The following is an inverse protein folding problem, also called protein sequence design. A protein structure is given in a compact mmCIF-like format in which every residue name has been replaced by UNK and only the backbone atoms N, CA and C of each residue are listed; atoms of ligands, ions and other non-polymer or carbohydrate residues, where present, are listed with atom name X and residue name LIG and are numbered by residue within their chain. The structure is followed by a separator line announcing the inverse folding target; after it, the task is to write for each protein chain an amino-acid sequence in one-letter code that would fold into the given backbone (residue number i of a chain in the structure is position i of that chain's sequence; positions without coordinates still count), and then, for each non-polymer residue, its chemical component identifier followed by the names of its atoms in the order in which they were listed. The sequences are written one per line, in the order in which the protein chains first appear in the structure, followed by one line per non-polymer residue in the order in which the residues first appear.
data_IF_807503773477
#
_entry.id   IF_807503773477
#
_cell.length_a   1.000
_cell.length_b   1.000
_cell.length_c   1.000
_cell.angle_alpha   90.00
_cell.angle_beta   90.00
_cell.angle_gamma   90.00
#
_symmetry.space_group_name_H-M   'P 1'
#
loop_
_entity.id
_entity.type
_entity.pdbx_description
1 polymer ?
#
# COMPACT_ATOMS: atom_id res chain seq x y z
N UNK A 1 -1.72 -6.83 37.32
CA UNK A 1 -1.92 -7.24 36.08
C UNK A 1 -0.77 -6.69 35.07
N UNK A 2 -0.03 -7.08 34.45
CA UNK A 2 1.08 -6.26 33.46
C UNK A 2 1.10 -7.54 32.17
N UNK A 3 0.59 -6.98 31.22
CA UNK A 3 0.71 -7.92 29.75
C UNK A 3 1.99 -7.58 29.22
N UNK A 4 2.73 -8.88 28.60
CA UNK A 4 3.75 -9.29 28.03
C UNK A 4 3.57 -8.59 26.37
N UNK A 5 4.42 -7.47 26.88
CA UNK A 5 5.01 -6.76 25.85
C UNK A 5 5.99 -7.08 25.12
N UNK A 6 6.51 -7.78 24.34
CA UNK A 6 7.79 -7.98 23.12
C UNK A 6 7.98 -7.15 22.50
N UNK A 7 9.18 -6.55 22.88
CA UNK A 7 9.67 -5.25 22.16
C UNK A 7 10.26 -5.88 21.09
N UNK A 8 10.61 -6.20 19.94
CA UNK A 8 11.51 -6.36 19.06
C UNK A 8 12.40 -5.23 18.37
N UNK A 9 13.37 -4.93 18.62
CA UNK A 9 14.21 -3.95 17.46
C UNK A 9 14.96 -4.91 16.68
N UNK A 10 14.64 -4.19 15.84
CA UNK A 10 15.67 -4.30 14.77
C UNK A 10 16.48 -3.77 14.28
N UNK A 11 17.77 -3.68 14.54
CA UNK A 11 18.73 -2.56 14.13
C UNK A 11 19.57 -3.27 12.64
N UNK A 12 20.02 -2.84 11.38
CA UNK A 12 20.37 -2.96 10.03
C UNK A 12 21.53 -2.36 10.16
N UNK A 13 22.77 -2.58 10.10
CA UNK A 13 23.83 -1.82 9.82
C UNK A 13 24.94 -2.52 8.59
N UNK A 14 25.13 -2.20 7.64
CA UNK A 14 25.98 -2.01 6.43
C UNK A 14 27.79 -3.12 6.95
N UNK A 15 27.93 -3.25 5.13
CA UNK A 15 28.97 -4.56 5.42
C UNK A 15 30.15 -3.37 5.42
N UNK A 16 31.29 -4.42 5.68
CA UNK A 16 32.38 -4.53 5.30
C UNK A 16 33.60 -5.12 5.95
N UNK A 17 34.24 -5.73 5.71
CA UNK A 17 36.05 -6.71 5.49
C UNK A 17 36.64 -7.25 7.11
N UNK A 18 36.44 -8.41 7.29
CA UNK A 18 37.68 -9.20 8.20
C UNK A 18 38.51 -8.67 9.05
N UNK A 19 37.78 -8.92 10.52
CA UNK A 19 38.75 -9.99 11.36
C UNK A 19 37.65 -10.30 12.13
N UNK A 20 37.53 -11.50 12.68
CA UNK A 20 36.57 -12.30 13.28
C UNK A 20 37.11 -12.44 14.80
N UNK A 21 37.32 -11.50 15.57
CA UNK A 21 37.04 -11.23 16.82
C UNK A 21 36.23 -12.12 17.79
N UNK A 22 35.99 -12.11 18.61
CA UNK A 22 35.06 -12.44 19.66
C UNK A 22 34.60 -11.31 20.13
N UNK A 23 33.41 -11.47 20.28
CA UNK A 23 32.38 -10.19 20.72
C UNK A 23 32.04 -9.67 22.09
N UNK A 24 32.07 -8.73 22.98
CA UNK A 24 31.28 -8.81 24.21
C UNK A 24 30.51 -7.86 24.26
N UNK A 25 29.46 -8.36 25.10
CA UNK A 25 27.94 -7.58 25.23
C UNK A 25 28.04 -7.34 26.19
N UNK A 26 27.59 -6.22 26.84
CA UNK A 26 27.39 -5.77 27.96
C UNK A 26 25.79 -5.18 28.24
N UNK A 27 25.14 -5.96 29.47
CA UNK A 27 23.70 -6.33 29.26
C UNK A 27 23.84 -5.81 30.58
N UNK A 28 23.36 -4.29 30.82
CA UNK A 28 22.59 -3.53 32.40
C UNK A 28 21.83 -3.40 32.21
N UNK A 29 20.82 -4.02 33.57
CA UNK A 29 19.89 -3.24 34.21
C UNK A 29 19.28 -2.28 34.55
N UNK A 30 18.73 -1.00 33.70
CA UNK A 30 18.55 0.08 33.88
C UNK A 30 16.99 0.50 34.48
N UNK A 31 16.30 -0.45 35.26
CA UNK A 31 15.28 -0.36 35.68
C UNK A 31 15.27 -0.55 36.89
N UNK A 32 14.06 0.03 37.60
CA UNK A 32 14.50 0.14 39.27
C UNK A 32 14.16 -0.75 39.91
N UNK A 33 13.60 -2.02 38.96
CA UNK A 33 13.53 -3.85 39.90
C UNK A 33 13.92 -4.42 38.93
N UNK A 34 14.14 -6.15 39.17
CA UNK A 34 14.77 -7.58 38.79
C UNK A 34 14.23 -7.29 37.52
N UNK A 35 15.79 -7.83 36.58
CA UNK A 35 14.61 -8.35 35.57
C UNK A 35 15.77 -10.07 35.28
N UNK A 36 15.31 -10.42 34.66
CA UNK A 36 15.18 -11.86 34.21
C UNK A 36 16.34 -12.07 32.94
N UNK A 37 17.40 -11.45 32.38
CA UNK A 37 17.71 -11.43 31.48
C UNK A 37 18.18 -13.06 31.00
N UNK A 38 17.86 -13.61 29.45
CA UNK A 38 18.53 -14.49 28.85
C UNK A 38 19.23 -14.25 27.30
N UNK A 39 20.22 -15.53 27.29
CA UNK A 39 20.95 -15.22 25.90
C UNK A 39 21.27 -16.26 25.41
N UNK A 40 21.09 -16.94 23.92
CA UNK A 40 21.49 -18.15 23.52
C UNK A 40 22.46 -17.31 22.16
N UNK A 41 23.35 -18.64 21.72
CA UNK A 41 23.80 -19.98 22.59
C UNK A 41 24.61 -19.89 23.72
N UNK A 42 25.07 -18.31 23.79
CA UNK A 42 25.64 -18.30 25.08
C UNK A 42 25.02 -17.60 26.26
N UNK A 43 25.51 -17.65 27.37
CA UNK A 43 24.82 -17.40 28.66
C UNK A 43 23.93 -17.59 29.34
N UNK A 44 23.16 -18.52 28.89
CA UNK A 44 21.66 -18.92 29.52
C UNK A 44 21.14 -17.68 30.02
N UNK A 45 20.48 -18.20 31.54
CA UNK A 45 19.51 -17.08 31.87
C UNK A 45 20.39 -16.57 33.17
N UNK A 46 20.20 -15.16 33.54
CA UNK A 46 20.59 -14.36 34.49
C UNK A 46 19.70 -13.45 35.31
N UNK A 47 19.73 -13.49 36.34
CA UNK A 47 18.79 -12.51 37.32
C UNK A 47 19.64 -11.08 37.49
N UNK A 48 19.38 -9.72 37.12
CA UNK A 48 19.94 -8.51 37.29
C UNK A 48 19.24 -7.45 38.19
N UNK A 49 20.02 -7.34 39.06
CA UNK A 49 19.17 -6.49 40.38
C UNK A 49 19.38 -4.61 39.46
N UNK A 50 19.02 -3.96 39.69
CA UNK A 50 18.76 -2.40 39.63
C UNK A 50 20.05 -2.05 39.28
N UNK A 51 20.43 -1.85 38.25
CA UNK A 51 21.86 -0.98 38.14
C UNK A 51 22.79 -2.31 37.56
N UNK A 52 22.74 -3.30 37.92
CA UNK A 52 23.71 -4.78 37.43
C UNK A 52 23.98 -4.89 36.51
N UNK A 53 25.31 -5.36 36.23
CA UNK A 53 25.53 -5.93 34.75
C UNK A 53 25.97 -6.74 34.38
N UNK A 54 25.10 -7.07 33.11
CA UNK A 54 26.20 -8.80 32.88
C UNK A 54 26.82 -8.84 31.69
N UNK A 55 27.94 -9.19 31.52
CA UNK A 55 28.91 -9.47 29.70
C UNK A 55 28.76 -10.65 29.69
N UNK A 56 28.28 -11.02 28.61
CA UNK A 56 28.45 -12.24 27.78
C UNK A 56 29.74 -12.12 26.47
N UNK A 57 30.18 -12.99 26.17
CA UNK A 57 31.24 -13.07 25.24
C UNK A 57 31.08 -14.33 24.33
N UNK A 58 30.44 -13.67 22.95
CA UNK A 58 29.71 -14.57 21.59
C UNK A 58 31.55 -14.88 20.93
N UNK A 59 31.65 -16.07 20.68
CA UNK A 59 32.84 -16.17 19.82
C UNK A 59 32.31 -16.21 18.58
N UNK A 60 33.59 -15.94 17.56
CA UNK A 60 33.60 -15.12 16.14
C UNK A 60 33.12 -15.94 15.45
N UNK A 61 32.36 -15.73 14.60
CA UNK A 61 31.84 -16.97 13.65
C UNK A 61 30.37 -17.14 14.05
N UNK A 62 29.89 -16.24 15.35
CA UNK A 62 28.39 -17.17 15.42
C UNK A 62 27.38 -16.03 14.51
N UNK A 63 26.45 -16.79 13.88
CA UNK A 63 25.83 -16.30 12.65
C UNK A 63 24.44 -15.37 12.89
N UNK A 64 24.25 -16.08 14.53
CA UNK A 64 22.49 -15.81 15.19
C UNK A 64 23.10 -15.80 16.33
N UNK A 65 22.25 -14.82 16.80
CA UNK A 65 22.44 -15.07 18.58
C UNK A 65 20.96 -14.28 19.05
N UNK A 66 20.50 -14.74 20.08
CA UNK A 66 19.36 -13.91 20.58
C UNK A 66 18.90 -13.05 22.06
N UNK A 67 19.12 -12.04 22.59
CA UNK A 67 18.89 -11.62 24.15
C UNK A 67 17.26 -11.19 24.81
N UNK A 68 16.78 -11.68 25.08
CA UNK A 68 15.62 -11.21 26.13
C UNK A 68 15.29 -11.29 27.15
N UNK A 69 14.78 -10.50 28.05
CA UNK A 69 14.22 -10.83 28.91
C UNK A 69 13.18 -10.58 29.49
N UNK A 70 12.84 -10.65 30.79
CA UNK A 70 11.58 -11.04 31.72
C UNK A 70 11.40 -10.30 32.98
N UNK A 71 10.37 -9.61 33.10
CA UNK A 71 10.38 -9.41 34.61
C UNK A 71 9.23 -9.99 35.47
N UNK A 72 9.10 -9.73 36.53
CA UNK A 72 7.82 -10.34 37.38
C UNK A 72 7.94 -11.85 37.27
N UNK A 73 8.64 -12.48 37.35
CA UNK A 73 9.11 -14.13 36.96
C UNK A 73 9.74 -14.49 38.37
N UNK A 74 8.77 -15.57 39.16
CA UNK A 74 9.53 -16.20 40.28
C UNK A 74 9.87 -17.73 39.63
N UNK A 75 11.34 -18.44 40.16
CA UNK A 75 11.98 -19.11 39.52
C UNK A 75 12.44 -19.89 40.57
N UNK A 76 12.36 -21.65 40.53
CA UNK A 76 13.14 -22.44 41.51
C UNK A 76 14.23 -22.39 41.41
N UNK A 77 15.19 -22.89 42.59
CA UNK A 77 16.66 -22.91 42.81
C UNK A 77 17.17 -23.87 41.15
N UNK A 78 16.69 -24.48 40.21
CA UNK A 78 17.33 -25.55 38.90
C UNK A 78 16.34 -24.35 37.73
N UNK A 79 15.95 -23.20 37.72
CA UNK A 79 15.78 -21.81 36.75
C UNK A 79 14.14 -22.53 36.13
N UNK A 80 13.09 -23.24 36.79
CA UNK A 80 11.49 -23.14 36.33
C UNK A 80 10.62 -22.14 36.78
N UNK A 81 10.07 -22.15 35.97
CA UNK A 81 8.81 -20.37 36.55
C UNK A 81 8.06 -21.45 37.17
N UNK A 82 7.37 -21.15 38.34
CA UNK A 82 6.49 -21.32 39.51
C UNK A 82 4.96 -21.52 39.44
N UNK A 83 4.29 -20.24 38.83
CA UNK A 83 3.13 -20.18 38.73
C UNK A 83 2.83 -18.50 38.37
N UNK A 84 1.62 -18.00 37.73
CA UNK A 84 0.92 -16.60 37.70
C UNK A 84 -0.10 -16.32 38.43
N UNK A 85 -0.28 -15.53 39.71
CA UNK A 85 -0.66 -14.93 40.49
C UNK A 85 -1.61 -13.75 39.55
N UNK A 86 -3.20 -14.12 39.54
CA UNK A 86 -4.07 -12.78 38.80
C UNK A 86 -4.42 -12.30 39.78
N UNK A 87 -4.60 -10.98 40.25
CA UNK A 87 -5.16 -9.98 41.08
C UNK A 87 -5.75 -9.04 40.16
N UNK A 88 -6.85 -8.95 40.56
CA UNK A 88 -8.14 -7.93 39.98
C UNK A 88 -8.10 -6.69 39.07
N UNK A 89 -8.60 -6.89 38.24
CA UNK A 89 -8.14 -5.47 36.72
C UNK A 89 -9.35 -4.25 37.36
N UNK A 90 -9.29 -3.36 37.83
CA UNK A 90 -9.41 -1.97 37.95
C UNK A 90 -9.90 -1.38 37.22
N UNK A 91 -11.52 -1.18 36.62
CA UNK A 91 -12.14 -0.91 35.65
C UNK A 91 -11.33 0.84 34.88
N UNK A 92 -10.54 1.65 35.58
CA UNK A 92 -9.99 2.65 35.10
C UNK A 92 -9.11 2.50 33.86
N UNK A 93 -8.33 0.86 34.07
CA UNK A 93 -7.58 0.55 32.87
C UNK A 93 -8.20 0.66 31.30
N UNK A 94 -9.28 0.59 31.35
CA UNK A 94 -10.16 -0.06 29.86
C UNK A 94 -10.34 1.47 28.92
N UNK A 95 -10.28 2.32 30.08
CA UNK A 95 -10.78 3.70 29.39
C UNK A 95 -9.34 4.62 28.71
N UNK A 96 -8.00 3.58 29.19
CA UNK A 96 -6.40 4.42 28.69
C UNK A 96 -6.32 3.29 27.60
N UNK A 97 -6.42 2.40 27.49
CA UNK A 97 -6.43 1.32 26.78
C UNK A 97 -6.88 1.26 25.09
N UNK A 98 -8.25 2.13 25.60
CA UNK A 98 -9.22 2.48 24.00
C UNK A 98 -8.55 3.55 23.61
N UNK A 99 -7.73 4.53 24.05
CA UNK A 99 -7.58 5.43 24.10
C UNK A 99 -6.12 5.25 22.95
N UNK A 100 -5.24 4.49 23.55
CA UNK A 100 -4.21 3.75 22.52
C UNK A 100 -4.16 3.11 21.34
N UNK A 101 -5.82 2.59 21.23
CA UNK A 101 -5.88 1.45 20.10
C UNK A 101 -6.18 2.58 18.62
N UNK A 102 -6.90 4.00 19.22
CA UNK A 102 -6.78 5.01 18.23
C UNK A 102 -5.42 5.51 17.60
N UNK A 103 -4.77 4.34 17.00
CA UNK A 103 -4.14 4.65 15.55
C UNK A 103 -4.97 5.09 14.40
N UNK A 104 -6.10 6.35 14.80
CA UNK A 104 -6.63 6.83 13.57
C UNK A 104 -5.57 6.55 12.30
N UNK A 105 -5.69 5.41 11.67
CA UNK A 105 -5.28 5.31 10.47
C UNK A 105 -6.22 6.42 9.54
N UNK A 106 -5.67 7.21 9.01
CA UNK A 106 -6.12 8.67 8.56
C UNK A 106 -6.74 8.00 6.99
N UNK A 107 -7.83 7.27 7.15
CA UNK A 107 -8.32 7.25 5.62
C UNK A 107 -8.74 7.92 5.23
N UNK A 108 -8.18 8.36 3.92
CA UNK A 108 -8.86 9.18 2.45
C UNK A 108 -10.50 8.58 2.04
N UNK A 109 -11.19 9.39 2.04
CA UNK A 109 -12.62 9.04 0.98
C UNK A 109 -12.17 9.24 -0.42
N UNK A 110 -12.73 8.14 -0.95
CA UNK A 110 -12.57 8.27 -2.86
C UNK A 110 -14.49 8.27 -3.04
N UNK A 111 -14.93 9.34 -3.56
CA UNK A 111 -16.42 9.44 -4.22
C UNK A 111 -15.97 9.03 -5.74
N UNK A 112 -16.45 7.77 -6.07
CA UNK A 112 -16.42 6.90 -7.38
C UNK A 112 -17.35 7.64 -8.15
N UNK A 113 -17.95 8.32 -8.87
CA UNK A 113 -19.15 8.52 -10.29
C UNK A 113 -19.24 8.59 -11.27
N UNK A 114 -20.58 7.58 -11.62
CA UNK A 114 -20.77 7.50 -12.97
C UNK A 114 -21.46 8.87 -13.09
N UNK A 115 -20.81 9.30 -14.35
CA UNK A 115 -21.69 10.05 -15.25
C UNK A 115 -22.17 10.07 -16.34
N UNK A 116 -21.25 8.61 -16.93
CA UNK A 116 -21.39 8.11 -18.14
C UNK A 116 -23.34 8.18 -18.30
N UNK A 117 -23.47 8.43 -19.88
CA UNK A 117 -24.93 7.89 -19.85
C UNK A 117 -25.02 6.31 -20.39
N UNK A 118 -24.69 5.88 -19.96
CA UNK A 118 -24.45 4.17 -19.54
C UNK A 118 -23.86 3.76 -18.70
N UNK A 119 -24.41 2.44 -18.38
CA UNK A 119 -23.56 1.44 -16.94
C UNK A 119 -22.22 1.60 -16.87
N UNK A 120 -21.78 1.45 -15.79
CA UNK A 120 -20.32 1.19 -15.66
C UNK A 120 -20.15 0.13 -14.23
N UNK A 121 -18.96 -0.34 -14.71
CA UNK A 121 -19.00 -1.28 -13.24
C UNK A 121 -17.65 -1.10 -12.63
N UNK A 122 -17.34 0.13 -12.29
CA UNK A 122 -16.60 0.73 -11.33
C UNK A 122 -15.33 -0.67 -10.33
N UNK A 123 -14.50 -0.33 -10.72
CA UNK A 123 -13.44 -1.60 -9.87
C UNK A 123 -12.48 -0.76 -9.43
N UNK A 124 -12.12 -1.25 -7.98
CA UNK A 124 -11.01 -0.81 -7.15
C UNK A 124 -10.61 -1.26 -6.25
N UNK A 125 -8.86 -1.46 -6.18
CA UNK A 125 -7.88 -2.54 -5.71
C UNK A 125 -6.78 -1.24 -4.79
N UNK A 126 -6.33 -2.08 -3.95
CA UNK A 126 -6.67 -3.35 -3.10
C UNK A 126 -8.18 -3.06 -2.21
N UNK A 127 -8.56 -1.73 -2.64
CA UNK A 127 -9.59 -1.21 -1.16
C UNK A 127 -10.85 -1.36 -2.25
N UNK A 128 -11.96 -1.96 -1.65
CA UNK A 128 -13.60 -1.82 -2.72
C UNK A 128 -13.81 -2.67 -3.20
N UNK A 129 -13.27 -3.37 -4.16
CA UNK A 129 -13.48 -4.53 -5.27
C UNK A 129 -14.20 -3.76 -6.62
N UNK A 130 -15.61 -3.73 -6.43
CA UNK A 130 -15.93 -3.22 -7.79
C UNK A 130 -17.72 -3.50 -7.65
N UNK A 131 -18.09 -2.62 -8.10
CA UNK A 131 -19.50 -2.07 -8.27
C UNK A 131 -19.86 -1.79 -8.98
N UNK A 132 -21.30 -2.38 -9.75
CA UNK A 132 -22.00 -1.99 -11.07
C UNK A 132 -22.79 -0.04 -9.83
N UNK A 133 -22.29 0.33 -11.37
CA UNK A 133 -23.10 1.95 -10.96
C UNK A 133 -24.10 2.46 -12.76
N UNK A 134 -25.28 2.50 -12.48
CA UNK A 134 -26.35 3.41 -13.08
C UNK A 134 -25.53 4.89 -13.63
N UNK A 135 -25.88 5.37 -14.13
CA UNK A 135 -25.32 7.05 -14.27
C UNK A 135 -26.20 7.95 -13.53
N UNK A 136 -25.48 8.66 -12.43
CA UNK A 136 -25.80 9.40 -11.60
C UNK A 136 -25.38 8.79 -10.38
N UNK A 137 -24.70 7.53 -10.25
CA UNK A 137 -24.81 6.94 -9.01
C UNK A 137 -23.52 7.56 -8.62
N UNK A 138 -23.06 7.24 -7.26
CA UNK A 138 -21.99 7.09 -6.53
C UNK A 138 -21.79 6.50 -5.77
N UNK A 139 -20.42 5.83 -5.76
CA UNK A 139 -20.00 4.48 -4.84
C UNK A 139 -19.00 5.10 -3.90
N UNK A 140 -18.72 5.13 -2.87
CA UNK A 140 -17.73 5.84 -1.83
C UNK A 140 -16.91 4.82 -1.37
N UNK A 141 -15.74 4.84 -1.42
CA UNK A 141 -14.89 3.65 -0.62
C UNK A 141 -13.79 4.54 0.43
N UNK A 142 -13.33 3.88 1.67
CA UNK A 142 -12.63 4.07 2.71
C UNK A 142 -11.39 3.66 2.30
N UNK A 143 -10.30 4.76 1.96
CA UNK A 143 -8.75 3.95 2.00
C UNK A 143 -7.93 4.15 2.81
N UNK A 144 -7.15 3.44 3.76
CA UNK A 144 -6.35 3.64 4.53
C UNK A 144 -5.52 4.45 4.15
N UNK A 145 -4.34 5.44 4.50
CA UNK A 145 -3.35 5.75 4.38
C UNK A 145 -2.43 4.59 4.67
N UNK A 146 -1.18 4.70 3.77
CA UNK A 146 -0.25 3.44 3.43
C UNK A 146 -0.19 2.76 2.20
N UNK A 147 -1.57 2.93 1.97
CA UNK A 147 -1.88 1.90 0.68
C UNK A 147 -1.12 2.33 -0.79
N UNK A 148 -0.61 1.76 -1.31
CA UNK A 148 0.11 1.65 -2.61
C UNK A 148 -0.37 0.55 -3.69
N UNK A 149 0.02 1.54 -5.11
CA UNK A 149 -0.09 0.51 -5.65
C UNK A 149 -1.46 0.32 -5.99
N UNK A 150 -2.56 1.55 -5.94
CA UNK A 150 -3.77 1.58 -6.20
C UNK A 150 -4.37 1.78 -6.97
N UNK A 151 -5.57 1.44 -7.95
CA UNK A 151 -6.21 1.40 -8.79
C UNK A 151 -7.70 1.68 -8.54
N UNK A 152 -8.23 2.75 -9.48
CA UNK A 152 -9.80 2.91 -9.78
C UNK A 152 -10.17 2.87 -11.02
N UNK A 153 -10.61 2.37 -11.92
CA UNK A 153 -11.14 2.33 -13.30
C UNK A 153 -12.38 1.92 -13.40
N UNK A 154 -13.13 2.42 -14.73
CA UNK A 154 -14.16 2.15 -14.92
C UNK A 154 -14.15 0.41 -16.12
N UNK A 155 -15.28 -0.16 -15.84
CA UNK A 155 -15.87 -1.31 -17.08
C UNK A 155 -16.58 -1.40 -17.77
N UNK A 156 -16.56 -1.90 -18.62
CA UNK A 156 -17.81 -1.60 -19.96
C UNK A 156 -18.56 -2.67 -20.58
N UNK A 157 -19.69 -2.74 -20.53
CA UNK A 157 -20.53 -3.86 -21.18
C UNK A 157 -19.90 -5.88 -20.36
N UNK A 158 -20.27 -5.34 -19.30
CA UNK A 158 -20.17 -6.29 -18.31
C UNK A 158 -21.75 -7.14 -18.38
N UNK A 159 -21.18 -8.49 -17.95
CA UNK A 159 -22.45 -9.55 -17.42
C UNK A 159 -21.68 -10.39 -16.60
N UNK A 160 -22.54 -10.19 -15.18
CA UNK A 160 -22.17 -11.12 -13.99
C UNK A 160 -23.18 -12.03 -13.62
N UNK A 161 -22.87 -13.17 -13.27
CA UNK A 161 -24.09 -14.04 -12.55
C UNK A 161 -24.24 -13.71 -11.00
N UNK A 162 -25.47 -14.24 -10.59
CA UNK A 162 -25.47 -14.44 -8.82
C UNK A 162 -24.76 -14.14 -8.23
N UNK A 163 -22.79 -15.09 -8.31
CA UNK A 163 -22.06 -15.20 -7.48
C UNK A 163 -21.31 -14.22 -7.88
N UNK A 164 -21.50 -13.26 -8.65
CA UNK A 164 -20.62 -12.05 -8.84
C UNK A 164 -19.46 -11.88 -10.08
N UNK A 165 -19.73 -13.55 -10.60
CA UNK A 165 -18.87 -14.46 -11.89
C UNK A 165 -19.17 -14.03 -13.00
N UNK A 166 -18.45 -13.43 -14.22
CA UNK A 166 -18.66 -13.26 -15.49
C UNK A 166 -17.73 -12.60 -16.22
N UNK A 167 -18.00 -11.52 -16.82
CA UNK A 167 -16.86 -10.86 -17.84
C UNK A 167 -17.74 -9.52 -18.49
N UNK A 168 -16.38 -8.79 -18.21
CA UNK A 168 -16.74 -7.17 -19.34
C UNK A 168 -15.36 -7.33 -20.37
N UNK A 169 -15.86 -6.34 -21.30
CA UNK A 169 -15.21 -5.95 -22.58
C UNK A 169 -14.32 -5.29 -22.39
N UNK A 170 -14.25 -4.10 -21.23
CA UNK A 170 -12.84 -3.49 -20.89
C UNK A 170 -12.86 -3.11 -19.59
N UNK A 171 -11.52 -3.76 -19.52
CA UNK A 171 -11.04 -3.58 -17.64
C UNK A 171 -11.57 -4.54 -16.88
N UNK A 172 -11.83 -6.13 -17.63
CA UNK A 172 -12.03 -7.13 -16.82
C UNK A 172 -10.96 -7.25 -16.07
N UNK A 173 -11.62 -8.14 -15.23
CA UNK A 173 -10.48 -8.00 -13.50
C UNK A 173 -10.73 -9.90 -13.22
N UNK A 174 -10.17 -10.64 -14.06
CA UNK A 174 -10.58 -12.13 -13.79
C UNK A 174 -11.80 -12.58 -13.60
N UNK A 175 -12.74 -12.08 -14.12
CA UNK A 175 -14.15 -12.28 -14.70
C UNK A 175 -14.99 -11.94 -13.20
N UNK A 176 -14.51 -11.45 -12.53
CA UNK A 176 -14.73 -11.18 -10.85
C UNK A 176 -15.78 -9.67 -11.13
N UNK A 177 -16.47 -9.51 -10.21
CA UNK A 177 -17.59 -8.26 -10.04
C UNK A 177 -17.23 -7.43 -9.12
N UNK A 178 -16.59 -8.23 -8.23
CA UNK A 178 -15.43 -7.77 -6.85
C UNK A 178 -14.21 -8.00 -7.02
N UNK A 179 -13.38 -6.68 -7.98
CA UNK A 179 -11.96 -6.98 -8.13
C UNK A 179 -10.67 -7.49 -6.91
N UNK A 180 -10.07 -8.65 -7.46
CA UNK A 180 -8.83 -8.75 -6.53
C UNK A 180 -7.68 -8.74 -7.12
N UNK A 181 -7.67 -8.25 -8.06
CA UNK A 181 -6.50 -8.00 -9.43
C UNK A 181 -6.64 -6.50 -9.81
N UNK A 182 -5.93 -6.55 -11.17
CA UNK A 182 -5.92 -5.57 -12.12
C UNK A 182 -6.73 -6.00 -12.98
N UNK A 183 -7.40 -4.77 -13.49
CA UNK A 183 -8.62 -5.13 -14.70
C UNK A 183 -7.57 -5.36 -15.94
N UNK A 184 -7.68 -5.75 -17.18
CA UNK A 184 -7.09 -6.25 -18.23
C UNK A 184 -7.53 -5.19 -19.27
N UNK A 185 -6.14 -4.64 -20.08
CA UNK A 185 -6.02 -3.31 -20.91
C UNK A 185 -7.51 -3.57 -21.77
N UNK A 186 -7.80 -2.93 -22.70
CA UNK A 186 -7.94 -0.64 -22.36
C UNK A 186 -8.56 -0.66 -21.01
N UNK A 187 -8.20 0.04 -20.28
CA UNK A 187 -8.51 0.64 -19.05
C UNK A 187 -8.28 1.78 -18.50
N UNK A 188 -8.98 3.19 -18.79
CA UNK A 188 -8.32 4.66 -17.89
C UNK A 188 -8.25 4.36 -16.64
N UNK A 189 -7.09 4.24 -16.24
CA UNK A 189 -6.92 4.12 -14.78
C UNK A 189 -6.70 5.49 -13.32
N UNK A 190 -7.22 5.58 -12.47
CA UNK A 190 -6.48 6.40 -11.54
C UNK A 190 -5.80 5.76 -10.87
N UNK A 191 -4.56 6.08 -10.55
CA UNK A 191 -3.80 5.54 -9.42
C UNK A 191 -2.93 6.36 -8.64
N UNK A 192 -2.88 6.05 -7.41
CA UNK A 192 -2.56 6.45 -6.19
C UNK A 192 -2.01 5.70 -5.10
N UNK A 193 -1.28 6.22 -4.45
CA UNK A 193 -0.57 5.71 -3.01
C UNK A 193 -0.52 7.09 -2.06
N UNK A 194 -1.17 6.47 -0.87
CA UNK A 194 -1.64 6.99 0.34
C UNK A 194 -0.42 7.26 1.52
N UNK A 195 -0.43 8.56 1.84
CA UNK A 195 0.73 8.91 3.37
C UNK A 195 2.33 7.80 2.91
N UNK A 196 2.40 8.50 1.73
CA UNK A 196 4.29 8.21 1.18
C UNK A 196 5.20 9.46 1.83
N UNK A 197 6.10 9.27 1.05
CA UNK A 197 7.31 9.99 1.31
C UNK A 197 6.71 11.97 1.78
N UNK A 198 7.10 12.38 2.82
CA UNK A 198 6.68 13.55 3.24
C UNK A 198 5.24 13.77 3.27
N UNK A 199 4.79 12.84 3.84
CA UNK A 199 2.91 12.95 4.22
C UNK A 199 2.11 13.50 3.22
N UNK A 200 2.40 13.11 2.12
CA UNK A 200 2.00 12.93 0.67
C UNK A 200 1.30 11.60 -0.03
N UNK A 201 0.23 12.25 -0.56
CA UNK A 201 -0.78 11.42 -1.22
C UNK A 201 -0.12 11.43 -2.63
N UNK A 202 0.47 10.31 -3.24
CA UNK A 202 0.75 10.54 -4.97
C UNK A 202 -0.46 9.79 -5.83
N UNK A 203 -0.79 10.80 -6.84
CA UNK A 203 -1.83 10.92 -7.58
C UNK A 203 -1.69 11.09 -9.34
N UNK A 204 -2.20 9.96 -10.32
CA UNK A 204 -2.07 10.19 -11.43
C UNK A 204 -3.31 9.84 -12.02
N UNK A 205 -3.63 10.09 -13.18
CA UNK A 205 -4.48 9.42 -14.47
C UNK A 205 -3.38 8.98 -15.54
N UNK A 206 -3.56 7.26 -15.90
CA UNK A 206 -2.63 6.69 -16.49
C UNK A 206 -3.55 5.82 -18.06
N UNK A 207 -2.80 6.67 -18.95
CA UNK A 207 -3.17 5.68 -20.33
C UNK A 207 -2.34 4.63 -20.64
N UNK A 208 -0.66 4.05 -19.92
CA UNK A 208 -0.20 2.97 -20.37
C UNK A 208 -0.94 1.98 -20.56
N UNK A 209 -1.93 1.52 -19.75
CA UNK A 209 -3.03 0.78 -19.87
C UNK A 209 -3.41 0.58 -20.51
N UNK A 210 -4.06 2.01 -21.56
CA UNK A 210 -5.00 2.22 -22.94
C UNK A 210 -6.09 2.94 -21.91
N UNK A 211 -7.27 2.90 -22.98
CA UNK A 211 -7.89 4.04 -22.18
C UNK A 211 -9.71 3.43 -22.98
N UNK A 212 -10.70 3.74 -21.86
CA UNK A 212 -11.42 3.08 -22.52
C UNK A 212 -12.51 4.02 -22.42
N UNK A 213 -12.59 4.42 -21.25
CA UNK A 213 -13.67 5.90 -20.59
C UNK A 213 -12.81 6.69 -19.85
N UNK A 214 -13.97 8.48 -20.34
CA UNK A 214 -13.09 9.54 -19.85
C UNK A 214 -13.55 9.64 -18.25
N UNK A 215 -11.76 10.32 -17.92
CA UNK A 215 -11.93 10.06 -16.47
C UNK A 215 -11.42 11.36 -15.92
N UNK A 216 -12.24 11.62 -14.95
CA UNK A 216 -11.44 13.16 -14.26
C UNK A 216 -11.11 12.26 -12.56
N UNK A 217 -10.00 12.38 -12.26
CA UNK A 217 -8.94 12.50 -10.62
C UNK A 217 -8.91 13.55 -10.42
N UNK A 218 -9.84 14.20 -8.88
CA UNK A 218 -9.89 15.52 -8.46
C UNK A 218 -9.70 15.39 -6.82
N UNK A 219 -8.93 15.86 -6.38
CA UNK A 219 -9.33 16.51 -4.97
C UNK A 219 -10.24 16.84 -4.29
N UNK A 220 -10.81 16.81 -3.14
CA UNK A 220 -12.47 17.15 -3.05
C UNK A 220 -11.84 17.52 -1.35
N UNK A 221 -10.74 17.74 -1.06
CA UNK A 221 -10.55 18.69 0.24
C UNK A 221 -9.67 19.79 -0.22
N UNK A 222 -10.37 21.01 1.28
CA UNK A 222 -9.49 22.24 0.42
C UNK A 222 -7.94 22.51 0.94
N UNK A 223 -7.63 21.84 1.30
CA UNK A 223 -6.15 21.33 1.45
C UNK A 223 -5.03 21.46 -0.09
N UNK A 224 -5.78 20.79 -0.72
CA UNK A 224 -5.30 20.81 -2.03
C UNK A 224 -6.28 20.95 -3.29
N UNK A 225 -6.06 21.35 -4.60
CA UNK A 225 -6.70 21.75 -5.66
C UNK A 225 -6.55 21.25 -6.69
N UNK A 226 -6.26 19.98 -6.55
CA UNK A 226 -5.60 18.84 -7.78
C UNK A 226 -6.97 18.49 -8.69
N UNK A 227 -6.69 18.73 -9.86
CA UNK A 227 -7.25 18.33 -11.00
C UNK A 227 -7.11 17.61 -12.15
N UNK A 228 -6.80 16.10 -12.31
CA UNK A 228 -6.52 16.09 -13.61
C UNK A 228 -7.87 15.22 -14.46
N UNK A 229 -7.97 16.11 -15.60
CA UNK A 229 -9.28 15.77 -16.19
C UNK A 229 -8.94 15.18 -17.46
N UNK A 230 -9.82 14.52 -18.73
CA UNK A 230 -9.67 14.18 -19.32
C UNK A 230 -11.12 13.98 -20.42
N UNK A 231 -11.42 14.65 -21.38
CA UNK A 231 -12.32 14.82 -21.80
C UNK A 231 -12.37 14.53 -23.70
N UNK A 232 -11.05 14.55 -23.90
CA UNK A 232 -10.92 13.95 -24.92
C UNK A 232 -10.77 12.63 -25.53
N UNK A 233 -11.76 12.68 -26.86
CA UNK A 233 -12.12 11.12 -27.63
C UNK A 233 -11.15 10.69 -28.23
N UNK A 234 -10.79 9.33 -27.17
CA UNK A 234 -9.42 8.80 -27.43
C UNK A 234 -10.14 7.88 -28.47
N UNK A 235 -11.44 7.04 -28.05
CA UNK A 235 -11.68 6.04 -28.72
C UNK A 235 -11.94 6.47 -30.08
N UNK A 236 -12.51 7.12 -30.48
CA UNK A 236 -12.62 7.20 -32.16
C UNK A 236 -12.18 7.77 -32.76
N UNK A 237 -10.86 8.45 -32.03
CA UNK A 237 -9.41 8.59 -32.74
C UNK A 237 -8.42 7.70 -32.95
N UNK A 238 -8.84 6.75 -32.48
CA UNK A 238 -7.87 5.73 -31.73
C UNK A 238 -7.25 5.36 -33.08
N UNK A 239 -5.62 5.33 -32.88
CA UNK A 239 -4.72 4.47 -34.26
C UNK A 239 -5.12 3.23 -34.70
N UNK A 240 -5.11 2.79 -35.64
CA UNK A 240 -6.10 1.63 -35.80
C UNK A 240 -5.30 0.10 -35.57
N UNK A 241 -3.96 0.26 -35.15
CA UNK A 241 -3.18 -0.56 -34.45
C UNK A 241 -3.31 -1.06 -33.21
N UNK A 242 -4.01 0.35 -32.70
CA UNK A 242 -4.35 0.14 -30.94
C UNK A 242 -5.67 -0.04 -30.63
N UNK A 243 -6.58 0.18 -31.50
CA UNK A 243 -8.20 0.22 -31.97
C UNK A 243 -8.74 -1.71 -31.21
N UNK A 244 -9.59 -1.60 -30.54
CA UNK A 244 -10.07 -2.40 -29.91
C UNK A 244 -11.93 -1.95 -29.93
N UNK A 245 -12.44 -3.32 -29.23
CA UNK A 245 -14.13 -2.92 -29.26
C UNK A 245 -14.05 -2.19 -27.84
N UNK A 246 -15.03 -1.13 -28.09
CA UNK A 246 -15.06 -0.55 -26.70
C UNK A 246 -14.02 0.41 -25.95
N UNK A 247 -12.66 0.80 -26.85
CA UNK A 247 -11.45 1.50 -25.95
C UNK A 247 -10.24 1.52 -27.26
N UNK A 248 -9.06 2.00 -26.78
CA UNK A 248 -7.92 2.24 -27.05
C UNK A 248 -7.13 1.80 -26.81
N UNK A 249 -6.63 0.59 -26.80
CA UNK A 249 -5.15 -0.38 -26.09
C UNK A 249 -3.68 1.03 -25.78
N UNK A 250 -3.28 0.84 -24.96
CA UNK A 250 -1.75 1.12 -24.90
C UNK A 250 -1.24 0.41 -25.25
N UNK A 251 0.33 1.25 -26.09
CA UNK A 251 1.47 0.66 -26.84
C UNK A 251 1.96 -0.85 -26.61
N UNK A 252 2.36 -0.49 -25.05
CA UNK A 252 2.74 -1.92 -24.28
C UNK A 252 1.96 -2.89 -24.17
N UNK A 253 0.77 -2.94 -23.77
CA UNK A 253 0.15 -4.12 -23.92
C UNK A 253 0.04 -5.11 -25.34
N UNK A 254 -0.18 -3.96 -26.22
CA UNK A 254 -0.09 -4.70 -27.85
C UNK A 254 1.16 -5.14 -28.30
N UNK A 255 2.62 -4.31 -28.14
CA UNK A 255 3.54 -4.46 -28.77
C UNK A 255 4.17 -5.50 -27.63
N UNK A 256 4.48 -5.14 -26.50
CA UNK A 256 4.88 -5.87 -25.40
C UNK A 256 7.00 -5.60 -25.81
N UNK A 257 7.00 -4.07 -26.71
CA UNK A 257 8.69 -4.40 -26.78
C UNK A 257 9.38 -3.18 -25.72
N UNK A 258 10.72 -3.35 -25.37
CA UNK A 258 10.90 -2.37 -24.76
C UNK A 258 10.51 -0.84 -25.04
N UNK A 259 10.92 -0.38 -25.92
CA UNK A 259 10.43 0.80 -26.53
C UNK A 259 8.91 1.19 -26.15
N UNK A 260 8.25 0.26 -25.34
CA UNK A 260 7.08 0.86 -25.05
C UNK A 260 6.62 0.24 -23.63
N UNK A 261 6.91 -0.41 -23.11
CA UNK A 261 6.76 -1.17 -21.80
C UNK A 261 8.17 -0.56 -21.03
N UNK A 262 9.12 -0.33 -21.25
CA UNK A 262 10.05 0.62 -20.39
C UNK A 262 10.19 -0.54 -19.43
N UNK A 263 10.47 -2.24 -19.46
CA UNK A 263 11.28 -2.70 -18.39
C UNK A 263 12.37 -2.71 -17.67
N UNK A 264 13.56 -2.02 -19.27
CA UNK A 264 14.60 -2.18 -18.71
C UNK A 264 15.02 -1.33 -19.66
N UNK A 265 16.15 -0.34 -18.86
CA UNK A 265 17.04 0.84 -19.34
C UNK A 265 16.25 2.42 -19.90
N UNK A 266 16.60 3.41 -20.30
CA UNK A 266 16.01 4.63 -21.15
C UNK A 266 14.43 4.35 -21.82
N UNK A 267 14.07 4.98 -21.72
CA UNK A 267 12.67 4.83 -22.52
C UNK A 267 12.11 6.38 -22.74
N UNK A 268 11.61 6.81 -23.89
CA UNK A 268 10.97 8.24 -24.06
C UNK A 268 9.51 7.77 -25.19
N UNK A 269 9.14 9.19 -25.29
CA UNK A 269 8.04 9.47 -25.92
C UNK A 269 8.18 8.71 -27.68
N UNK A 270 7.11 7.95 -28.00
CA UNK A 270 6.72 7.30 -29.21
C UNK A 270 5.91 7.80 -29.51
N UNK A 271 5.59 7.62 -31.14
CA UNK A 271 4.35 8.05 -31.95
C UNK A 271 3.01 8.02 -31.54
N UNK A 272 2.89 6.78 -30.46
CA UNK A 272 1.72 6.36 -29.99
C UNK A 272 1.55 6.58 -28.78
N UNK A 273 2.36 7.14 -27.89
CA UNK A 273 2.63 7.60 -26.58
C UNK A 273 2.22 8.71 -26.87
N UNK A 274 2.19 9.86 -27.48
CA UNK A 274 2.50 11.26 -28.47
C UNK A 274 0.83 11.34 -28.84
N UNK A 275 0.42 10.33 -28.95
CA UNK A 275 -1.14 10.70 -29.75
C UNK A 275 -2.14 10.69 -28.09
N UNK A 276 -1.55 9.79 -26.96
CA UNK A 276 -2.50 9.76 -25.55
C UNK A 276 -2.25 10.94 -25.04
N UNK A 277 -1.27 11.72 -25.27
CA UNK A 277 -0.04 12.74 -24.68
C UNK A 277 -0.88 14.30 -25.09
N UNK A 278 -0.66 14.33 -26.59
CA UNK A 278 -1.56 15.51 -26.73
C UNK A 278 -3.12 15.29 -26.45
N UNK A 279 -3.40 14.75 -26.56
CA UNK A 279 -5.20 14.73 -25.86
C UNK A 279 -5.61 14.61 -24.72
N UNK A 280 -4.33 14.24 -23.57
CA UNK A 280 -4.32 13.77 -22.51
C UNK A 280 -2.69 14.14 -21.93
N UNK A 281 -2.91 15.13 -21.94
CA UNK A 281 -0.91 16.10 -21.42
C UNK A 281 -0.72 15.86 -19.77
N UNK A 282 -2.05 15.70 -18.80
CA UNK A 282 -1.69 15.42 -17.86
C UNK A 282 -1.96 14.05 -17.24
N UNK A 283 -1.58 13.01 -18.05
CA UNK A 283 -2.26 11.30 -18.09
C UNK A 283 -0.62 10.70 -18.49
N UNK A 284 -0.66 9.53 -17.82
CA UNK A 284 1.09 9.04 -18.09
C UNK A 284 0.29 8.17 -19.69
N UNK A 285 1.51 8.61 -20.63
CA UNK A 285 1.65 8.07 -21.66
C UNK A 285 2.27 7.31 -22.03
N UNK A 286 3.26 7.11 -21.34
CA UNK A 286 4.42 5.81 -21.80
C UNK A 286 5.01 5.43 -19.64
N UNK A 287 5.49 4.99 -19.34
CA UNK A 287 6.24 4.30 -18.11
C UNK A 287 7.07 5.32 -17.72
N UNK A 288 7.72 6.23 -18.12
CA UNK A 288 8.55 7.47 -17.48
C UNK A 288 8.05 8.53 -17.85
N UNK A 289 6.74 8.81 -17.75
CA UNK A 289 6.11 10.50 -18.02
C UNK A 289 5.75 10.81 -16.77
N UNK A 290 6.82 10.76 -15.61
CA UNK A 290 6.57 11.49 -14.25
C UNK A 290 6.53 12.79 -14.40
N UNK A 291 7.44 13.65 -14.74
CA UNK A 291 7.53 14.92 -14.96
C UNK A 291 6.23 15.55 -15.25
N UNK A 292 5.31 15.19 -16.24
CA UNK A 292 4.11 16.22 -16.59
C UNK A 292 2.98 15.26 -15.95
N UNK A 293 2.95 14.23 -15.26
CA UNK A 293 1.69 13.00 -15.10
C UNK A 293 1.76 12.45 -13.33
N UNK A 294 2.75 12.92 -12.58
CA UNK A 294 2.77 12.42 -11.15
C UNK A 294 2.62 13.83 -10.45
N UNK A 295 1.42 13.73 -9.70
CA UNK A 295 1.13 14.62 -8.61
C UNK A 295 0.61 14.34 -7.14
N UNK A 296 0.90 15.13 -6.64
CA UNK A 296 0.56 15.25 -5.08
C UNK A 296 -0.09 16.00 -4.65
N UNK A 297 -0.42 15.38 -3.40
CA UNK A 297 -1.99 16.59 -2.26
C UNK A 297 -1.12 16.07 -0.77
N UNK A 298 -1.60 16.55 0.40
CA UNK A 298 -1.50 16.54 1.58
C UNK A 298 -1.67 14.95 1.78
N UNK A 299 -1.26 14.09 3.04
CA UNK A 299 -2.02 13.03 3.52
C UNK A 299 -3.04 13.61 4.04
N UNK A 300 -4.48 12.80 4.06
CA UNK A 300 -6.16 13.09 4.72
C UNK A 300 -6.49 13.59 3.89
N UNK A 301 -6.12 13.90 2.47
CA UNK A 301 -7.44 14.81 1.22
C UNK A 301 -7.94 13.59 0.98
N UNK A 302 -9.85 13.82 0.85
CA UNK A 302 -10.22 13.09 0.09
C UNK A 302 -10.18 13.74 -1.47
N UNK A 303 -11.07 12.53 -2.16
CA UNK A 303 -10.89 12.47 -3.59
C UNK A 303 -12.50 12.21 -4.61
N UNK A 304 -12.43 12.38 -5.61
CA UNK A 304 -13.46 12.04 -6.54
C UNK A 304 -12.82 11.56 -7.82
N UNK A 305 -13.52 10.24 -8.07
CA UNK A 305 -13.05 10.04 -9.36
C UNK A 305 -14.43 10.08 -10.18
N UNK A 306 -14.55 10.66 -11.54
CA UNK A 306 -16.01 10.59 -12.05
C UNK A 306 -15.16 9.94 -13.30
N UNK A 307 -15.99 9.14 -13.89
CA UNK A 307 -16.23 8.39 -15.07
C UNK A 307 -17.48 9.61 -16.01
N UNK A 308 -16.84 10.06 -17.12
CA UNK A 308 -17.45 11.00 -18.14
C UNK A 308 -18.32 12.22 -17.52
N UNK A 309 -16.67 12.56 -17.02
CA UNK A 309 -16.80 13.97 -16.00
C UNK A 309 -16.70 15.19 -17.10
#
# INVERSE_FOLDING_TARGET
MSSIYAFSFLFSALYLLTMASAATFDIQNKCSYVVWAAAVPVGGGKQLNPGELWQINVASGTTQARIWARTNCQFDASGRVLSYTMSSISVFSFLFSALYLLNMASAATFDIRNNCPYVVWAAAVPVGGGRRLNSGETWQINVASGTTQARIWARTNCQFDASGRGSCQTGDCQGLLECKAYGSPPNTLAEFALGQFANQDFIDISNIDGFNVPMEFRSNSPGCSRVIKRTADIVGQCPNELKVPGGCNGPCPVFKTEEHCCNSGNCGPTNFSRFFKERCPDAYSYPKDDPTSLFTCPTGTNYKVIFCP
#
